data_IF_170420331533
#
_entry.id   IF_170420331533
#
_cell.length_a   1.000
_cell.length_b   1.000
_cell.length_c   1.000
_cell.angle_alpha   90.00
_cell.angle_beta   90.00
_cell.angle_gamma   90.00
#
_symmetry.space_group_name_H-M   'P 1'
#
loop_
_entity.id
_entity.type
_entity.pdbx_description
1 polymer ?
#
# COMPACT_ATOMS: atom_id res chain seq x y z
N UNK A 1 35.70 -0.06 12.94
CA UNK A 1 35.79 -0.71 13.84
C UNK A 1 34.54 -1.82 13.43
N UNK A 2 33.39 -1.70 12.64
CA UNK A 2 32.58 -2.67 12.06
C UNK A 2 32.82 -3.78 11.64
N UNK A 3 34.29 -3.38 10.51
CA UNK A 3 34.16 -4.71 9.60
C UNK A 3 34.62 -5.63 10.36
N UNK A 4 35.48 -5.44 10.98
CA UNK A 4 36.53 -6.52 12.35
C UNK A 4 35.06 -7.39 12.90
N UNK A 5 34.37 -6.79 13.60
CA UNK A 5 33.25 -7.97 14.41
C UNK A 5 32.21 -8.55 13.24
N UNK A 6 32.20 -8.48 11.92
CA UNK A 6 31.59 -8.85 10.92
C UNK A 6 32.16 -9.68 10.41
N UNK A 7 33.86 -10.09 10.06
CA UNK A 7 34.49 -11.17 9.96
C UNK A 7 34.44 -12.15 10.74
N UNK A 8 34.70 -11.69 12.12
CA UNK A 8 34.75 -12.50 12.79
C UNK A 8 33.36 -13.33 13.59
N UNK A 9 32.07 -12.44 13.22
CA UNK A 9 30.93 -13.29 13.44
C UNK A 9 30.58 -13.95 12.24
N UNK A 10 31.06 -13.94 10.76
CA UNK A 10 31.46 -14.97 9.33
C UNK A 10 32.09 -16.18 9.87
N UNK A 11 33.54 -16.32 10.35
CA UNK A 11 34.20 -17.12 11.18
C UNK A 11 33.48 -17.91 11.67
N UNK A 12 32.80 -17.44 12.96
CA UNK A 12 32.21 -18.34 13.43
C UNK A 12 30.46 -18.90 13.08
N UNK A 13 29.74 -18.27 12.12
CA UNK A 13 28.61 -18.87 11.27
C UNK A 13 29.53 -20.46 10.18
N UNK A 14 30.63 -19.96 10.06
CA UNK A 14 31.47 -21.25 8.99
C UNK A 14 31.76 -22.03 9.96
N UNK A 15 32.39 -22.14 11.17
CA UNK A 15 32.35 -23.06 12.48
C UNK A 15 31.68 -23.81 12.28
N UNK A 16 30.09 -23.07 12.67
CA UNK A 16 28.87 -24.01 13.17
C UNK A 16 28.70 -24.87 12.11
N UNK A 17 28.71 -24.06 10.63
CA UNK A 17 28.15 -24.73 9.34
C UNK A 17 28.75 -24.64 8.55
N UNK A 18 30.15 -25.50 8.65
CA UNK A 18 30.63 -26.68 7.50
C UNK A 18 29.87 -26.30 6.26
N UNK A 19 28.88 -26.85 5.85
CA UNK A 19 28.14 -26.94 4.64
C UNK A 19 27.26 -26.22 4.07
N UNK A 20 27.69 -24.61 4.13
CA UNK A 20 27.01 -23.42 3.77
C UNK A 20 27.32 -22.56 2.55
N UNK A 21 26.51 -22.73 1.52
CA UNK A 21 26.84 -22.79 -0.04
C UNK A 21 27.52 -21.03 0.22
N UNK A 22 28.44 -20.48 -1.10
CA UNK A 22 29.21 -19.63 -0.78
C UNK A 22 28.26 -18.38 -0.66
N UNK A 23 27.46 -18.68 -1.46
CA UNK A 23 26.77 -17.36 -1.93
C UNK A 23 25.31 -17.13 -0.56
N UNK A 24 24.89 -17.86 -0.31
CA UNK A 24 24.30 -18.21 1.50
C UNK A 24 25.21 -17.56 2.44
N UNK A 25 26.59 -17.50 2.62
CA UNK A 25 27.53 -17.01 2.94
C UNK A 25 27.53 -15.06 2.83
N UNK A 26 27.85 -14.92 1.29
CA UNK A 26 27.63 -13.39 0.55
C UNK A 26 26.28 -12.61 1.52
N UNK A 27 25.52 -13.59 0.95
CA UNK A 27 23.83 -12.63 1.47
C UNK A 27 23.60 -12.50 3.02
N UNK A 28 24.28 -13.56 4.05
CA UNK A 28 24.56 -13.39 5.33
C UNK A 28 25.52 -12.60 5.93
N UNK A 29 26.34 -11.92 4.67
CA UNK A 29 27.28 -10.85 5.25
C UNK A 29 26.76 -9.65 5.05
N UNK A 30 26.09 -9.50 3.78
CA UNK A 30 25.42 -8.14 3.32
C UNK A 30 24.38 -7.68 3.96
N UNK A 31 23.41 -9.08 5.21
CA UNK A 31 22.39 -9.11 6.07
C UNK A 31 22.93 -8.05 7.25
N UNK A 32 24.35 -8.71 7.48
CA UNK A 32 24.68 -8.20 8.62
C UNK A 32 25.50 -6.95 8.77
N UNK A 33 26.06 -6.65 6.90
CA UNK A 33 26.69 -4.97 7.04
C UNK A 33 25.88 -4.15 7.10
N UNK A 34 24.43 -4.39 6.59
CA UNK A 34 23.53 -3.05 6.28
C UNK A 34 22.80 -3.26 7.21
N UNK A 35 22.61 -3.81 8.06
CA UNK A 35 21.55 -3.54 9.57
C UNK A 35 22.56 -3.84 10.59
N UNK A 36 23.70 -3.10 10.84
CA UNK A 36 24.92 -3.65 12.08
C UNK A 36 24.19 -2.27 12.90
N UNK A 37 23.14 -1.39 12.11
CA UNK A 37 23.10 -0.35 13.15
C UNK A 37 21.40 -0.44 13.81
N UNK A 38 21.15 -1.79 13.57
CA UNK A 38 19.70 -2.10 13.70
C UNK A 38 19.25 -3.32 14.51
N UNK A 39 19.76 -3.42 15.21
CA UNK A 39 19.23 -4.87 15.84
C UNK A 39 20.19 -4.47 17.23
N UNK A 40 18.73 -3.98 17.39
CA UNK A 40 18.56 -3.72 19.35
C UNK A 40 18.54 -4.76 20.50
N UNK A 41 18.16 -6.40 19.76
CA UNK A 41 18.41 -7.47 20.33
C UNK A 41 19.02 -8.89 19.92
N UNK A 42 19.22 -9.59 20.57
CA UNK A 42 19.62 -11.18 19.38
C UNK A 42 18.29 -11.77 19.01
N UNK A 43 17.21 -11.19 19.13
CA UNK A 43 15.84 -11.75 18.51
C UNK A 43 15.58 -10.90 16.73
N UNK A 44 16.20 -9.79 16.88
CA UNK A 44 16.47 -9.23 15.81
C UNK A 44 17.47 -10.00 14.70
N UNK A 45 18.80 -10.46 15.36
CA UNK A 45 19.47 -10.90 14.88
C UNK A 45 18.97 -12.51 14.17
N UNK A 46 18.43 -12.69 14.75
CA UNK A 46 17.23 -14.36 14.93
C UNK A 46 16.53 -14.29 13.76
N UNK A 47 15.68 -12.91 13.41
CA UNK A 47 14.70 -12.99 12.79
C UNK A 47 15.52 -12.70 11.24
N UNK A 48 16.55 -11.77 11.27
CA UNK A 48 17.33 -11.66 9.98
C UNK A 48 18.21 -12.89 9.60
N UNK A 49 18.56 -13.59 10.27
CA UNK A 49 19.45 -14.84 9.58
C UNK A 49 19.19 -16.22 10.57
N UNK A 50 18.47 -16.50 11.39
CA UNK A 50 17.94 -17.63 11.86
C UNK A 50 16.91 -18.49 11.40
N UNK A 51 16.03 -18.04 10.36
CA UNK A 51 15.45 -18.99 10.05
C UNK A 51 15.91 -19.60 8.17
N UNK A 52 16.89 -18.58 7.86
CA UNK A 52 17.80 -19.46 6.88
C UNK A 52 18.35 -20.30 7.34
N UNK A 53 19.71 -20.15 8.46
CA UNK A 53 20.33 -20.64 9.12
C UNK A 53 19.56 -22.26 9.28
N UNK A 54 18.31 -21.95 9.97
CA UNK A 54 17.54 -23.36 10.26
C UNK A 54 17.03 -24.45 8.83
N UNK A 55 16.64 -23.76 7.86
CA UNK A 55 16.85 -23.74 6.54
C UNK A 55 18.14 -24.96 6.09
N UNK A 56 18.81 -24.57 6.75
CA UNK A 56 20.43 -25.79 6.63
C UNK A 56 20.67 -26.49 7.47
N UNK A 57 20.20 -26.54 8.94
CA UNK A 57 20.43 -26.87 9.66
C UNK A 57 20.03 -28.57 9.30
N UNK A 58 20.64 -29.68 9.34
CA UNK A 58 20.38 -31.39 9.13
C UNK A 58 21.44 -31.72 10.54
N UNK A 59 21.39 -31.13 11.26
CA UNK A 59 21.58 -31.54 12.46
C UNK A 59 22.20 -30.80 13.74
N UNK A 60 21.57 -29.59 13.80
CA UNK A 60 22.04 -28.64 15.10
C UNK A 60 20.43 -27.84 15.54
N UNK A 61 20.47 -27.98 17.09
CA UNK A 61 19.07 -27.55 17.25
C UNK A 61 18.86 -26.13 17.35
N UNK A 62 17.67 -26.07 17.17
CA UNK A 62 17.50 -24.41 17.46
C UNK A 62 18.08 -23.44 18.83
N UNK A 63 18.38 -24.21 19.73
CA UNK A 63 18.83 -23.84 20.68
C UNK A 63 20.38 -23.11 20.55
N UNK A 64 21.12 -24.09 20.18
CA UNK A 64 22.40 -23.63 19.08
C UNK A 64 22.39 -22.41 18.05
N UNK A 65 21.41 -22.41 17.75
CA UNK A 65 21.41 -21.32 16.46
C UNK A 65 20.87 -20.16 17.05
N UNK A 66 19.94 -20.20 18.55
CA UNK A 66 19.96 -18.88 19.63
C UNK A 66 21.35 -18.77 19.98
N UNK A 67 21.68 -19.82 20.62
CA UNK A 67 23.26 -19.30 21.15
C UNK A 67 24.66 -18.48 20.41
N UNK A 68 24.15 -18.91 18.90
CA UNK A 68 25.32 -18.50 17.97
C UNK A 68 24.87 -16.95 17.59
N UNK A 69 23.52 -16.54 17.07
CA UNK A 69 22.67 -15.13 17.19
C UNK A 69 22.85 -14.02 18.44
N UNK A 70 23.44 -15.03 20.02
CA UNK A 70 23.23 -14.17 21.08
C UNK A 70 24.74 -13.91 21.24
N UNK A 71 25.66 -14.76 20.53
CA UNK A 71 27.16 -14.52 20.49
C UNK A 71 27.74 -13.78 19.49
N UNK A 72 27.06 -12.94 17.91
CA UNK A 72 26.89 -12.59 17.97
C UNK A 72 26.52 -11.27 17.57
N UNK A 73 25.31 -11.07 18.30
CA UNK A 73 24.73 -9.32 19.46
C UNK A 73 25.86 -8.96 19.89
N UNK A 74 26.74 -9.85 20.80
CA UNK A 74 27.33 -9.62 21.77
C UNK A 74 28.80 -9.27 21.14
N UNK A 75 29.28 -9.88 19.97
CA UNK A 75 30.21 -9.19 18.74
C UNK A 75 30.15 -7.64 18.77
N UNK A 76 28.72 -7.47 18.37
CA UNK A 76 28.15 -6.48 17.39
C UNK A 76 27.94 -5.49 18.46
N UNK A 77 27.47 -5.33 19.43
CA UNK A 77 27.73 -4.05 20.50
C UNK A 77 28.74 -4.03 21.32
N UNK A 78 29.10 -2.55 20.92
CA UNK A 78 30.28 -2.22 21.92
C UNK A 78 29.94 -2.44 23.72
N UNK A 79 30.57 -2.87 24.26
CA UNK A 79 30.33 -2.70 25.91
C UNK A 79 30.11 -1.37 26.30
N UNK A 80 29.36 -0.40 25.98
CA UNK A 80 28.62 0.95 26.66
C UNK A 80 27.53 0.39 27.30
N UNK A 81 27.32 0.40 28.42
CA UNK A 81 26.78 0.72 29.93
C UNK A 81 25.62 1.63 29.31
N UNK A 82 24.60 1.33 28.57
CA UNK A 82 23.62 2.34 28.67
C UNK A 82 22.66 2.49 30.17
N UNK A 83 22.80 3.13 30.85
CA UNK A 83 21.81 3.37 31.74
C UNK A 83 20.96 3.68 31.44
N UNK A 84 19.40 2.67 32.61
CA UNK A 84 18.43 2.10 32.46
C UNK A 84 17.44 3.72 32.73
N UNK A 85 16.83 3.78 31.56
CA UNK A 85 15.77 5.08 31.47
C UNK A 85 14.67 4.54 32.84
N UNK A 86 14.73 5.42 33.23
CA UNK A 86 13.74 4.92 33.95
C UNK A 86 12.62 5.90 33.99
N UNK A 87 11.74 5.19 33.74
CA UNK A 87 10.18 6.14 33.48
C UNK A 87 9.97 7.24 34.59
N UNK A 88 9.67 8.48 34.75
CA UNK A 88 9.36 9.27 35.65
C UNK A 88 7.77 9.24 35.57
N UNK A 89 7.19 9.20 36.29
CA UNK A 89 5.93 9.32 36.72
C UNK A 89 5.19 10.68 37.02
N UNK A 90 5.40 11.35 36.86
CA UNK A 90 5.28 13.03 37.03
C UNK A 90 5.23 13.93 35.91
N UNK A 91 4.66 14.75 35.64
CA UNK A 91 4.91 16.08 34.44
C UNK A 91 5.70 17.07 35.39
N UNK A 92 6.29 17.68 34.06
CA UNK A 92 8.24 18.14 34.62
C UNK A 92 7.43 19.26 34.18
N UNK A 93 7.63 20.72 35.59
CA UNK A 93 7.31 21.67 35.45
C UNK A 93 8.13 22.49 34.46
N UNK A 94 8.20 23.12 33.32
CA UNK A 94 9.62 24.06 32.19
C UNK A 94 9.84 24.71 33.05
N UNK A 95 9.10 25.36 34.37
CA UNK A 95 9.54 26.84 34.94
C UNK A 95 11.11 26.63 36.04
N UNK A 96 10.84 24.90 36.66
CA UNK A 96 12.34 24.50 37.22
C UNK A 96 13.31 24.19 36.45
N UNK A 97 13.71 24.15 35.20
CA UNK A 97 14.83 23.86 34.59
C UNK A 97 15.17 25.21 33.72
N UNK A 98 14.51 26.36 33.72
CA UNK A 98 15.08 27.69 34.01
C UNK A 98 16.20 27.95 34.76
N UNK A 99 15.99 27.68 35.83
CA UNK A 99 16.81 28.29 37.01
C UNK A 99 18.76 27.73 36.70
N UNK A 100 18.38 26.31 36.42
CA UNK A 100 19.78 25.71 36.47
C UNK A 100 20.34 25.88 35.40
N UNK A 101 20.09 26.97 34.10
CA UNK A 101 20.99 26.71 33.00
C UNK A 101 21.42 28.05 32.99
N UNK A 102 21.43 29.04 34.04
CA UNK A 102 21.48 30.41 33.56
C UNK A 102 23.14 30.86 33.88
N UNK A 103 24.02 29.33 33.98
CA UNK A 103 25.48 29.71 34.90
C UNK A 103 26.15 30.02 33.30
N UNK A 104 26.23 29.29 31.84
CA UNK A 104 26.85 29.25 30.85
C UNK A 104 26.63 28.71 29.61
N UNK A 105 25.99 30.01 29.09
CA UNK A 105 26.03 29.90 27.25
C UNK A 105 26.45 31.34 27.25
N UNK A 106 27.96 31.87 26.83
CA UNK A 106 28.04 33.40 25.93
C UNK A 106 27.67 33.10 24.56
N UNK A 107 27.03 33.99 24.08
CA UNK A 107 26.38 34.68 22.35
C UNK A 107 26.19 33.44 21.27
N UNK A 108 25.22 32.83 21.38
CA UNK A 108 24.87 32.93 20.14
C UNK A 108 23.52 33.43 20.20
N UNK A 109 23.15 34.65 19.54
CA UNK A 109 21.97 35.09 19.02
C UNK A 109 21.14 33.95 17.30
N UNK A 110 20.62 33.81 18.03
CA UNK A 110 19.23 32.81 17.02
C UNK A 110 18.74 33.82 16.48
N UNK A 111 18.50 33.49 14.95
CA UNK A 111 17.53 34.65 13.93
C UNK A 111 16.52 34.63 14.30
N UNK A 112 15.72 33.77 15.39
CA UNK A 112 14.35 33.49 15.29
C UNK A 112 13.77 34.01 16.88
N UNK A 113 15.17 35.08 17.26
CA UNK A 113 14.76 35.66 18.53
C UNK A 113 14.90 37.39 17.97
N UNK A 114 14.76 37.73 16.96
CA UNK A 114 14.18 39.32 16.52
C UNK A 114 12.61 39.90 16.86
N UNK A 115 12.51 40.10 17.91
CA UNK A 115 11.40 40.42 18.42
C UNK A 115 11.01 41.66 17.97
N UNK A 116 10.39 41.36 16.31
CA UNK A 116 9.73 42.79 15.85
C UNK A 116 8.63 43.38 16.38
N UNK A 117 8.18 44.73 17.13
CA UNK A 117 7.59 45.14 17.76
C UNK A 117 6.47 45.12 16.83
N UNK A 118 5.66 44.31 16.41
CA UNK A 118 4.22 44.84 15.42
C UNK A 118 3.20 45.60 16.83
N UNK A 119 2.99 46.55 15.82
CA UNK A 119 1.73 47.59 16.77
C UNK A 119 0.91 46.85 15.76
N UNK A 120 -0.10 46.33 16.98
CA UNK A 120 -1.29 45.70 16.74
C UNK A 120 -2.11 46.72 16.50
N UNK A 121 -2.71 47.33 15.75
CA UNK A 121 -3.86 48.46 15.10
C UNK A 121 -4.35 47.43 13.87
N UNK A 122 -5.65 46.55 14.35
CA UNK A 122 -5.81 46.00 12.97
C UNK A 122 -7.37 47.11 12.30
N UNK A 123 -6.86 47.97 10.72
CA UNK A 123 -8.09 48.41 10.76
C UNK A 123 -8.99 47.49 9.93
N UNK A 124 -10.14 47.97 11.30
CA UNK A 124 -11.69 47.42 10.99
C UNK A 124 -12.40 46.59 9.82
N UNK A 125 -11.85 47.86 8.89
CA UNK A 125 -12.26 48.33 7.58
C UNK A 125 -11.68 46.74 6.05
N UNK A 126 -10.51 46.44 7.19
CA UNK A 126 -9.54 45.72 6.05
C UNK A 126 -9.79 44.30 6.82
N UNK A 127 -10.65 44.08 8.50
CA UNK A 127 -10.53 42.28 8.37
C UNK A 127 -11.90 42.18 8.00
N UNK A 128 -13.13 42.73 7.71
CA UNK A 128 -14.28 42.79 7.48
C UNK A 128 -14.28 42.66 5.75
N UNK A 129 -13.70 43.04 4.99
CA UNK A 129 -13.39 42.59 3.34
C UNK A 129 -12.30 41.41 3.67
N UNK A 130 -11.80 40.97 3.85
CA UNK A 130 -11.07 39.43 4.95
C UNK A 130 -12.22 38.48 5.09
N UNK A 131 -13.07 38.66 6.02
CA UNK A 131 -14.00 38.25 6.24
C UNK A 131 -14.73 37.84 5.30
N UNK A 132 -15.66 38.71 4.69
CA UNK A 132 -16.86 38.85 3.80
C UNK A 132 -16.03 37.75 2.54
N UNK A 133 -14.40 37.74 2.08
CA UNK A 133 -14.26 36.94 0.70
C UNK A 133 -14.11 35.62 1.65
N UNK A 134 -13.75 35.49 2.65
CA UNK A 134 -13.92 33.96 3.50
C UNK A 134 -15.15 33.52 3.43
N UNK A 135 -16.32 34.37 3.58
CA UNK A 135 -17.58 34.08 3.64
C UNK A 135 -18.37 33.69 2.49
N UNK A 136 -18.28 34.19 1.16
CA UNK A 136 -18.45 34.22 -0.11
C UNK A 136 -17.49 32.70 -0.72
N UNK A 137 -16.21 32.25 -0.20
CA UNK A 137 -15.70 30.74 -0.36
C UNK A 137 -16.19 30.12 -0.03
N UNK A 138 -16.43 30.44 1.33
CA UNK A 138 -17.54 28.97 2.26
C UNK A 138 -19.07 28.63 1.46
N UNK A 139 -19.63 29.89 1.04
CA UNK A 139 -21.07 29.42 0.47
C UNK A 139 -20.94 29.21 -0.85
N UNK A 140 -19.68 29.52 -1.66
CA UNK A 140 -19.46 28.48 -2.94
C UNK A 140 -19.23 26.66 -2.51
N UNK A 141 -18.40 26.49 -1.66
CA UNK A 141 -18.60 25.70 -1.20
C UNK A 141 -19.65 24.51 -1.21
N UNK A 142 -20.52 25.44 0.25
CA UNK A 142 -22.17 25.22 0.83
C UNK A 142 -23.09 24.86 -0.82
N UNK A 143 -22.96 25.61 -2.04
CA UNK A 143 -23.45 25.42 -3.27
C UNK A 143 -22.74 24.59 -4.17
N UNK A 144 -22.97 23.31 -4.13
CA UNK A 144 -22.06 22.13 -4.98
C UNK A 144 -22.73 22.23 -6.57
N UNK A 145 -21.86 23.51 -7.36
CA UNK A 145 -21.75 23.90 -8.58
C UNK A 145 -20.40 23.91 -9.22
N UNK A 146 -19.83 22.82 -9.86
CA UNK A 146 -18.88 22.36 -10.47
C UNK A 146 -18.18 23.20 -11.90
N UNK A 147 -17.23 24.01 -11.51
CA UNK A 147 -16.73 24.69 -12.47
C UNK A 147 -14.76 24.54 -12.24
N UNK A 148 -14.24 24.05 -13.02
CA UNK A 148 -13.31 23.60 -13.00
C UNK A 148 -11.97 24.66 -13.02
N UNK A 149 -11.04 23.99 -11.47
CA UNK A 149 -9.30 24.00 -12.22
C UNK A 149 -8.98 22.94 -11.70
N UNK A 150 -7.82 22.28 -12.21
CA UNK A 150 -7.04 21.06 -11.50
C UNK A 150 -5.66 21.47 -9.98
N UNK A 151 -6.01 20.21 -9.93
CA UNK A 151 -4.96 19.95 -8.53
C UNK A 151 -5.78 20.10 -7.22
N UNK A 152 -5.36 18.80 -6.59
CA UNK A 152 -5.21 18.62 -5.14
C UNK A 152 -6.80 17.54 -4.96
N UNK A 153 -6.58 16.67 -5.55
CA UNK A 153 -7.23 15.23 -4.72
C UNK A 153 -6.91 14.98 -3.84
N UNK A 154 -7.48 15.95 -2.32
CA UNK A 154 -7.75 15.20 -1.47
C UNK A 154 -8.87 14.76 -0.78
N UNK A 155 -8.81 13.49 -1.42
CA UNK A 155 -10.44 12.76 -1.67
C UNK A 155 -10.38 11.81 -0.35
N UNK A 156 -10.84 12.89 0.75
CA UNK A 156 -11.59 11.97 2.27
C UNK A 156 -13.25 11.71 1.90
N UNK A 157 -13.79 10.27 1.43
CA UNK A 157 -14.47 9.98 2.63
C UNK A 157 -15.10 8.43 1.31
N UNK A 158 -14.46 7.77 2.59
CA UNK A 158 -15.47 6.54 2.26
C UNK A 158 -15.54 6.05 4.63
N UNK A 159 -16.10 6.23 5.23
CA UNK A 159 -15.93 5.63 6.22
C UNK A 159 -16.37 3.79 6.45
N UNK A 160 -15.51 3.02 6.39
CA UNK A 160 -15.37 1.69 7.18
C UNK A 160 -13.73 1.38 6.99
N UNK A 161 -13.44 0.62 8.35
CA UNK A 161 -11.80 -0.16 8.39
C UNK A 161 -10.75 1.12 8.58
N UNK A 162 -10.18 1.55 9.50
CA UNK A 162 -9.14 1.86 10.23
C UNK A 162 -7.91 1.06 10.06
N UNK A 163 -7.82 0.59 9.02
CA UNK A 163 -6.43 -0.64 9.25
C UNK A 163 -5.72 0.07 8.49
N UNK A 164 -4.37 0.56 9.72
CA UNK A 164 -3.10 0.77 8.65
C UNK A 164 -2.84 1.34 7.60
N UNK A 165 -3.13 2.14 7.35
CA UNK A 165 -3.07 2.74 5.56
C UNK A 165 -1.36 3.25 5.51
N UNK A 166 -0.74 2.85 4.45
CA UNK A 166 0.50 3.22 4.10
C UNK A 166 0.09 4.59 3.41
N UNK A 167 1.00 5.43 3.81
CA UNK A 167 0.98 6.75 3.16
C UNK A 167 2.23 6.50 1.56
N UNK A 168 1.83 6.93 0.62
CA UNK A 168 2.69 7.34 -0.63
C UNK A 168 3.44 8.47 -1.04
N UNK A 169 3.92 8.53 -1.17
CA UNK A 169 4.01 10.28 -1.53
C UNK A 169 5.14 9.76 -3.33
N UNK A 170 4.98 10.56 -4.15
CA UNK A 170 5.84 10.83 -5.28
C UNK A 170 5.89 12.10 -5.71
N UNK A 171 6.91 12.37 -6.05
CA UNK A 171 7.32 13.73 -7.06
C UNK A 171 7.37 13.48 -8.22
N UNK A 172 6.48 14.06 -9.00
CA UNK A 172 6.77 14.32 -10.71
C UNK A 172 6.77 15.48 -11.08
N UNK A 173 7.68 15.26 -12.31
CA UNK A 173 8.07 16.36 -13.59
C UNK A 173 6.31 16.50 -14.00
N UNK A 174 5.77 17.52 -13.86
CA UNK A 174 4.41 17.46 -15.06
C UNK A 174 3.85 16.89 -16.32
N UNK A 175 5.41 16.35 -17.21
CA UNK A 175 5.61 16.39 -18.63
C UNK A 175 5.29 14.95 -18.72
N UNK A 176 5.55 13.98 -17.42
CA UNK A 176 5.01 12.54 -17.68
C UNK A 176 3.76 12.45 -17.67
N UNK A 177 2.85 13.06 -17.14
CA UNK A 177 1.64 12.84 -16.85
C UNK A 177 0.91 12.45 -18.37
N UNK A 178 1.28 13.13 -19.33
CA UNK A 178 0.40 13.64 -20.54
C UNK A 178 1.04 12.70 -21.95
N UNK A 179 2.23 11.81 -21.29
CA UNK A 179 3.04 11.13 -22.41
C UNK A 179 2.70 9.90 -22.78
N UNK A 180 1.62 8.96 -22.25
CA UNK A 180 1.64 7.91 -21.99
C UNK A 180 0.60 7.06 -22.77
N UNK A 181 -0.70 8.54 -23.03
CA UNK A 181 -1.71 8.17 -24.23
C UNK A 181 -1.65 8.09 -25.34
N UNK A 182 -1.66 6.69 -26.47
CA UNK A 182 -1.74 7.04 -27.89
C UNK A 182 -3.42 7.42 -27.77
N UNK A 183 -3.78 8.17 -29.36
CA UNK A 183 -4.51 8.31 -30.02
C UNK A 183 -5.50 7.39 -29.87
N UNK A 184 -6.07 6.05 -29.95
CA UNK A 184 -6.75 5.22 -29.43
C UNK A 184 -6.95 4.92 -28.10
N UNK A 185 -6.38 5.74 -27.35
CA UNK A 185 -6.82 5.54 -25.68
C UNK A 185 -6.67 4.03 -24.98
N UNK A 186 -5.96 3.50 -25.73
CA UNK A 186 -5.39 1.87 -25.05
C UNK A 186 -3.78 2.71 -24.90
N UNK A 187 -3.20 2.48 -23.59
CA UNK A 187 -1.77 2.39 -23.27
C UNK A 187 -1.37 1.05 -23.64
N UNK A 188 -0.42 1.03 -24.58
CA UNK A 188 0.49 0.08 -25.13
C UNK A 188 1.98 0.05 -24.12
N UNK A 189 1.55 0.87 -23.70
CA UNK A 189 3.15 1.29 -22.96
C UNK A 189 4.15 1.22 -21.83
N UNK A 190 5.62 0.77 -21.33
CA UNK A 190 5.38 0.15 -20.16
C UNK A 190 5.41 1.37 -19.18
N UNK A 191 5.16 0.67 -17.86
CA UNK A 191 4.63 1.56 -17.01
C UNK A 191 6.15 1.94 -16.15
N UNK A 192 6.60 3.09 -15.93
CA UNK A 192 7.72 3.51 -15.41
C UNK A 192 6.99 4.34 -14.02
N UNK A 193 7.85 4.17 -12.69
CA UNK A 193 7.16 4.94 -11.30
C UNK A 193 8.62 5.30 -11.53
N UNK A 194 8.71 7.03 -11.32
CA UNK A 194 10.43 7.19 -10.49
C UNK A 194 9.97 8.13 -8.79
N UNK A 195 11.24 7.84 -8.49
CA UNK A 195 11.33 8.56 -7.19
C UNK A 195 9.97 8.88 -6.21
N UNK A 196 9.47 7.53 -5.97
CA UNK A 196 8.55 7.24 -5.22
C UNK A 196 8.62 6.70 -3.76
N UNK A 197 8.13 7.30 -2.69
CA UNK A 197 8.43 6.78 -1.43
C UNK A 197 6.91 5.76 -0.69
N UNK A 198 6.85 5.12 -0.03
CA UNK A 198 6.31 4.19 0.89
C UNK A 198 6.20 4.07 2.07
N UNK A 199 5.77 4.82 2.72
CA UNK A 199 5.78 5.12 4.27
C UNK A 199 4.43 4.59 5.24
N UNK A 200 4.73 3.24 5.94
CA UNK A 200 3.97 2.46 6.93
C UNK A 200 3.87 3.17 8.35
N UNK A 201 2.30 4.13 9.19
CA UNK A 201 2.51 4.75 9.89
C UNK A 201 4.32 5.94 10.11
N UNK A 202 4.78 5.69 11.17
CA UNK A 202 6.28 6.21 11.36
C UNK A 202 7.54 5.57 10.44
N UNK A 203 7.22 4.30 9.89
CA UNK A 203 8.46 3.49 9.40
C UNK A 203 8.11 3.77 8.30
N UNK A 204 9.78 3.93 7.26
CA UNK A 204 9.52 4.15 5.83
C UNK A 204 9.96 2.82 5.25
N UNK A 205 9.28 2.49 4.27
CA UNK A 205 9.02 0.90 3.86
C UNK A 205 10.08 1.21 2.51
N UNK A 206 9.99 1.92 1.73
CA UNK A 206 10.37 2.53 0.49
C UNK A 206 10.79 3.89 0.46
N UNK A 207 12.08 4.40 -0.16
CA UNK A 207 12.24 5.50 -0.19
C UNK A 207 13.39 5.68 -1.19
N UNK A 208 13.08 6.78 -2.03
CA UNK A 208 13.59 7.16 -4.03
C UNK A 208 13.51 6.17 -4.66
N UNK A 209 12.60 5.19 -4.88
CA UNK A 209 12.58 3.92 -5.01
C UNK A 209 11.94 4.30 -6.65
N UNK A 210 12.30 2.99 -7.91
CA UNK A 210 12.30 3.27 -9.00
C UNK A 210 11.71 1.90 -9.53
N UNK A 211 10.41 2.19 -10.69
CA UNK A 211 10.22 0.75 -10.61
C UNK A 211 9.76 0.99 -12.13
N UNK A 212 10.08 0.05 -13.22
CA UNK A 212 9.84 -0.14 -14.10
C UNK A 212 9.08 -1.45 -14.60
N UNK A 213 7.76 -1.49 -15.57
CA UNK A 213 7.31 -2.46 -15.73
C UNK A 213 6.99 -2.86 -17.04
N UNK A 214 7.45 -3.68 -17.81
CA UNK A 214 7.60 -3.34 -19.55
C UNK A 214 6.53 -4.22 -19.71
N UNK A 215 5.63 -4.16 -20.63
CA UNK A 215 4.09 -4.80 -21.11
C UNK A 215 5.00 -6.30 -21.35
N UNK A 216 4.34 -7.02 -21.13
CA UNK A 216 4.45 -8.51 -21.72
C UNK A 216 5.01 -9.38 -20.88
N UNK A 217 6.08 -8.76 -19.88
CA UNK A 217 7.16 -9.94 -19.03
C UNK A 217 6.07 -9.88 -17.40
N UNK A 218 6.75 -11.09 -16.61
CA UNK A 218 6.42 -11.58 -15.35
C UNK A 218 7.70 -11.45 -14.88
N UNK A 219 7.04 -10.27 -13.52
CA UNK A 219 7.74 -10.47 -12.50
C UNK A 219 8.16 -11.01 -11.35
N UNK A 220 8.72 -10.78 -10.41
CA UNK A 220 8.60 -11.27 -9.31
C UNK A 220 9.20 -10.53 -8.12
N UNK A 221 8.43 -10.45 -7.15
CA UNK A 221 8.71 -9.46 -5.70
C UNK A 221 9.23 -9.97 -4.65
N UNK A 222 10.50 -10.39 -4.53
CA UNK A 222 11.23 -11.34 -3.57
C UNK A 222 12.13 -10.05 -2.85
N UNK A 223 12.21 -11.00 -1.12
CA UNK A 223 13.01 -9.73 0.00
C UNK A 223 12.42 -10.34 1.18
N UNK A 224 12.33 -9.97 2.43
CA UNK A 224 11.99 -10.30 3.68
C UNK A 224 10.22 -10.06 4.07
N UNK A 225 9.87 -10.60 5.01
CA UNK A 225 9.05 -10.54 5.49
C UNK A 225 8.64 -8.83 6.12
N UNK A 226 7.62 -8.09 6.26
CA UNK A 226 8.16 -6.88 6.30
C UNK A 226 7.98 -5.74 6.04
N UNK A 227 8.98 -6.09 4.53
CA UNK A 227 10.02 -5.19 4.09
C UNK A 227 9.09 -4.46 3.22
N UNK A 228 7.68 -4.60 3.79
CA UNK A 228 6.36 -3.21 2.37
C UNK A 228 6.17 -4.20 1.24
N UNK A 229 6.49 -5.01 0.55
CA UNK A 229 6.03 -5.85 -0.55
C UNK A 229 4.21 -6.04 -0.65
N UNK A 230 3.76 -6.56 0.55
CA UNK A 230 2.54 -6.47 0.16
C UNK A 230 1.76 -4.90 0.15
N UNK A 231 2.29 -3.80 1.08
CA UNK A 231 1.89 -2.98 0.90
C UNK A 231 2.29 -2.00 -0.46
N UNK A 232 2.96 -2.53 -1.50
CA UNK A 232 3.41 -1.81 -2.86
C UNK A 232 2.52 -2.10 -3.31
N UNK A 233 2.14 -3.66 -3.59
CA UNK A 233 1.35 -4.47 -4.12
C UNK A 233 -0.07 -3.98 -4.28
N UNK A 234 -0.68 -3.11 -2.54
CA UNK A 234 -1.56 -2.83 -2.48
C UNK A 234 -1.58 -1.58 -3.08
N UNK A 235 -0.66 -0.80 -2.75
CA UNK A 235 -0.46 0.49 -3.39
C UNK A 235 -0.71 0.93 -4.71
N UNK A 236 -0.16 0.13 -5.74
CA UNK A 236 -0.06 -0.12 -7.29
C UNK A 236 -1.54 -0.59 -7.07
N UNK A 237 -2.43 -1.18 -6.39
CA UNK A 237 -3.83 -1.39 -6.63
C UNK A 237 -5.16 -0.66 -6.60
N UNK A 238 -4.51 0.47 -5.62
CA UNK A 238 -4.97 1.31 -5.17
C UNK A 238 -5.35 2.66 -6.67
N UNK A 239 -4.17 2.38 -7.00
CA UNK A 239 -3.61 3.57 -8.08
C UNK A 239 -3.46 4.80 -7.10
N UNK A 240 -2.14 4.21 -5.50
CA UNK A 240 -1.92 5.58 -4.61
C UNK A 240 -0.91 6.40 -5.73
N UNK A 241 0.30 5.44 -6.49
CA UNK A 241 0.89 5.56 -7.34
C UNK A 241 0.32 5.96 -8.72
N UNK A 242 1.07 7.02 -8.96
CA UNK A 242 0.89 7.85 -10.64
C UNK A 242 0.94 6.71 -11.91
N UNK A 243 -0.21 6.06 -12.24
CA UNK A 243 -0.37 5.12 -13.34
C UNK A 243 -1.37 5.48 -14.37
N UNK A 244 -0.87 5.19 -15.45
CA UNK A 244 -2.00 5.59 -16.22
C UNK A 244 -2.79 4.58 -16.50
N UNK A 245 -3.66 5.91 -17.01
CA UNK A 245 -5.15 5.83 -17.16
C UNK A 245 -6.13 4.74 -17.59
N UNK A 246 -5.38 3.75 -18.67
CA UNK A 246 -6.18 2.83 -19.29
C UNK A 246 -5.47 1.43 -18.78
N UNK A 247 -4.57 1.78 -17.55
CA UNK A 247 -4.22 0.26 -17.34
C UNK A 247 -5.10 -0.53 -16.21
N UNK A 248 -5.70 -1.41 -16.63
CA UNK A 248 -6.31 -2.60 -15.82
C UNK A 248 -5.70 -3.37 -14.79
N UNK A 249 -5.53 -3.00 -13.67
CA UNK A 249 -4.98 -3.70 -12.48
C UNK A 249 -5.93 -4.59 -11.46
N UNK A 250 -5.47 -5.47 -11.22
CA UNK A 250 -6.20 -6.64 -10.54
C UNK A 250 -5.23 -7.23 -9.29
N UNK A 251 -5.46 -6.80 -7.97
CA UNK A 251 -4.74 -7.45 -6.78
C UNK A 251 -5.79 -8.54 -6.11
N UNK A 252 -4.96 -9.49 -5.88
CA UNK A 252 -5.43 -10.41 -5.07
C UNK A 252 -4.95 -10.58 -3.67
N UNK A 253 -5.97 -10.69 -2.87
CA UNK A 253 -5.87 -10.76 -1.71
C UNK A 253 -5.27 -11.99 -1.12
N UNK A 254 -4.45 -11.95 0.31
CA UNK A 254 -4.03 -13.40 0.25
C UNK A 254 -4.87 -14.20 1.03
N UNK A 255 -5.89 -14.23 1.72
CA UNK A 255 -7.07 -14.57 1.96
C UNK A 255 -8.67 -13.95 1.95
N UNK A 256 -9.30 -14.81 1.05
CA UNK A 256 -10.90 -14.68 1.16
C UNK A 256 -11.73 -15.35 2.72
N UNK A 257 -12.39 -14.01 3.38
CA UNK A 257 -13.40 -14.53 4.54
C UNK A 257 -14.11 -15.75 3.62
N UNK A 258 -14.36 -16.87 4.22
CA UNK A 258 -15.26 -17.98 3.70
C UNK A 258 -16.64 -17.69 3.23
N UNK A 259 -17.01 -17.18 1.96
CA UNK A 259 -18.52 -16.71 1.89
C UNK A 259 -19.30 -17.76 1.48
N UNK A 260 -20.52 -18.09 1.67
CA UNK A 260 -21.70 -18.95 1.63
C UNK A 260 -21.94 -19.17 0.05
N UNK A 261 -21.40 -18.49 -0.52
CA UNK A 261 -21.03 -18.53 -2.70
C UNK A 261 -20.52 -19.54 -2.79
N UNK A 262 -20.90 -20.51 -3.81
CA UNK A 262 -20.07 -21.61 -4.35
C UNK A 262 -19.15 -20.76 -4.67
N UNK A 263 -17.78 -21.55 -5.14
CA UNK A 263 -16.77 -21.68 -6.06
C UNK A 263 -16.73 -20.74 -6.90
N UNK A 264 -17.59 -21.64 -7.97
CA UNK A 264 -17.90 -21.44 -9.33
C UNK A 264 -18.58 -19.73 -9.51
N UNK A 265 -19.42 -19.57 -8.50
CA UNK A 265 -20.51 -18.79 -8.50
C UNK A 265 -19.26 -17.14 -8.12
N UNK A 266 -18.48 -16.88 -6.85
CA UNK A 266 -17.43 -16.40 -6.78
C UNK A 266 -16.57 -15.99 -7.90
N UNK A 267 -16.18 -17.11 -8.65
CA UNK A 267 -15.23 -16.49 -9.73
C UNK A 267 -15.62 -15.54 -10.87
N UNK A 268 -17.31 -16.07 -11.03
CA UNK A 268 -18.11 -15.65 -12.01
C UNK A 268 -18.56 -14.19 -11.56
N UNK A 269 -19.18 -13.56 -10.62
CA UNK A 269 -18.86 -13.06 -9.75
C UNK A 269 -17.54 -11.95 -9.85
N UNK A 270 -16.41 -12.52 -9.80
CA UNK A 270 -15.23 -11.46 -9.81
C UNK A 270 -15.23 -11.03 -11.50
N UNK A 271 -16.37 -10.93 -12.60
CA UNK A 271 -16.71 -10.25 -13.93
C UNK A 271 -17.22 -9.28 -13.24
N UNK A 272 -16.96 -7.85 -12.51
CA UNK A 272 -17.99 -7.08 -12.60
C UNK A 272 -19.13 -6.23 -13.33
N UNK A 273 -18.43 -6.45 -14.37
CA UNK A 273 -19.12 -6.03 -16.02
C UNK A 273 -19.96 -6.88 -16.82
N UNK A 274 -19.91 -7.90 -16.48
CA UNK A 274 -20.66 -9.74 -16.85
C UNK A 274 -22.01 -9.18 -15.24
N UNK A 275 -21.31 -8.71 -14.45
CA UNK A 275 -22.48 -9.24 -13.32
C UNK A 275 -23.37 -7.78 -13.30
N UNK A 276 -22.28 -6.89 -14.00
CA UNK A 276 -23.46 -5.45 -14.04
C UNK A 276 -24.06 -5.40 -14.97
N UNK A 277 -23.56 -6.01 -16.06
CA UNK A 277 -25.06 -6.11 -17.40
C UNK A 277 -26.31 -6.92 -17.10
N UNK A 278 -25.95 -8.03 -16.50
CA UNK A 278 -27.39 -9.03 -16.51
C UNK A 278 -27.76 -8.78 -15.12
N UNK A 279 -27.47 -7.80 -14.62
CA UNK A 279 -28.45 -7.39 -13.19
C UNK A 279 -29.16 -5.78 -14.22
N UNK A 280 -28.78 -5.26 -14.89
CA UNK A 280 -29.30 -4.24 -15.31
C UNK A 280 -30.33 -4.76 -16.92
N UNK A 281 -30.13 -6.01 -17.53
CA UNK A 281 -30.70 -7.10 -17.85
C UNK A 281 -31.93 -7.19 -17.21
N UNK A 282 -31.77 -8.05 -16.60
CA UNK A 282 -32.90 -8.07 -15.37
C UNK A 282 -34.20 -7.30 -14.85
N UNK A 283 -33.56 -6.08 -14.60
CA UNK A 283 -34.33 -4.57 -14.14
C UNK A 283 -35.22 -4.31 -15.10
N UNK A 284 -34.10 -4.77 -16.57
CA UNK A 284 -34.92 -3.93 -17.61
C UNK A 284 -36.51 -4.97 -18.11
N UNK A 285 -36.03 -6.31 -18.19
CA UNK A 285 -37.14 -7.36 -17.97
C UNK A 285 -38.39 -7.19 -17.22
N UNK A 286 -38.16 -6.88 -16.37
CA UNK A 286 -39.01 -6.40 -15.22
C UNK A 286 -39.67 -5.26 -15.04
N UNK A 287 -39.20 -4.20 -15.47
CA UNK A 287 -39.99 -2.98 -15.84
C UNK A 287 -41.08 -3.22 -17.22
N UNK A 288 -40.25 -3.70 -18.20
CA UNK A 288 -41.75 -4.44 -18.66
C UNK A 288 -42.88 -5.44 -18.67
N UNK A 289 -42.32 -5.92 -17.32
CA UNK A 289 -43.56 -6.82 -16.93
C UNK A 289 -44.89 -5.97 -16.06
N UNK A 290 -44.54 -4.59 -15.72
CA UNK A 290 -45.15 -3.79 -15.29
C UNK A 290 -46.15 -2.91 -15.99
N UNK A 291 -47.16 -3.74 -16.13
CA UNK A 291 -48.28 -2.40 -17.10
C UNK A 291 -48.66 -0.90 -16.70
N UNK A 292 -47.84 -0.57 -16.75
CA UNK A 292 -48.29 0.94 -15.94
C UNK A 292 -49.25 1.61 -17.43
N UNK A 293 -49.95 2.32 -17.10
CA UNK A 293 -51.15 2.40 -17.75
C UNK A 293 -51.37 3.76 -19.14
N UNK A 294 -51.09 3.36 -20.00
CA UNK A 294 -51.35 4.23 -21.00
C UNK A 294 -51.40 5.58 -21.43
N UNK A 295 -50.44 5.76 -22.83
CA UNK A 295 -50.05 6.93 -23.21
C UNK A 295 -48.68 7.34 -23.45
N UNK A 296 -48.07 6.75 -22.75
CA UNK A 296 -46.53 7.43 -22.64
C UNK A 296 -45.64 6.17 -22.65
N UNK A 297 -46.15 5.13 -22.93
CA UNK A 297 -45.16 3.59 -23.03
C UNK A 297 -44.77 3.67 -24.06
N UNK A 298 -45.14 4.01 -25.36
CA UNK A 298 -44.27 3.54 -26.99
C UNK A 298 -42.97 4.16 -26.84
N UNK A 299 -42.83 5.29 -26.50
CA UNK A 299 -41.44 6.08 -26.38
C UNK A 299 -40.47 5.37 -25.52
N UNK A 300 -40.93 4.84 -24.36
CA UNK A 300 -39.96 3.93 -23.70
C UNK A 300 -40.23 2.72 -23.59
N UNK A 301 -40.84 1.98 -24.08
CA UNK A 301 -40.75 0.90 -24.87
C UNK A 301 -39.95 0.64 -25.51
N UNK A 302 -39.47 1.37 -27.10
CA UNK A 302 -38.37 1.24 -27.69
C UNK A 302 -37.62 1.73 -27.08
N UNK A 303 -36.87 2.57 -26.40
CA UNK A 303 -35.86 3.20 -25.72
C UNK A 303 -35.15 1.43 -25.04
N UNK A 304 -36.51 1.07 -24.31
CA UNK A 304 -35.97 0.01 -23.44
C UNK A 304 -35.72 -1.16 -23.92
N UNK A 305 -36.13 -1.35 -25.27
CA UNK A 305 -35.76 -2.26 -26.25
C UNK A 305 -34.33 -2.15 -26.66
N UNK A 306 -33.77 -0.87 -26.85
CA UNK A 306 -32.55 -0.54 -27.56
C UNK A 306 -31.80 -0.82 -27.06
N UNK A 307 -31.95 -0.73 -25.44
CA UNK A 307 -30.60 -0.82 -24.70
C UNK A 307 -30.54 -2.58 -24.33
N UNK A 308 -31.87 -2.88 -24.28
CA UNK A 308 -31.76 -4.47 -23.95
C UNK A 308 -30.65 -4.84 -25.20
N UNK A 309 -30.78 -4.47 -26.49
CA UNK A 309 -30.19 -4.90 -27.75
C UNK A 309 -28.70 -4.62 -27.69
N UNK A 310 -28.31 -3.55 -27.02
CA UNK A 310 -26.88 -3.06 -26.70
C UNK A 310 -26.09 -3.69 -25.70
N UNK A 311 -27.36 -4.14 -24.59
CA UNK A 311 -26.80 -5.33 -23.37
C UNK A 311 -25.97 -6.64 -23.97
N UNK A 312 -27.30 -7.07 -25.01
CA UNK A 312 -26.60 -8.70 -25.35
C UNK A 312 -25.49 -8.37 -26.56
N UNK A 313 -25.76 -7.55 -26.89
CA UNK A 313 -24.14 -7.44 -27.98
C UNK A 313 -22.86 -6.91 -26.92
N UNK A 314 -23.43 -6.38 -26.38
CA UNK A 314 -21.81 -5.93 -25.19
C UNK A 314 -21.54 -8.01 -24.28
N UNK A 315 -22.85 -8.73 -23.97
CA UNK A 315 -22.60 -9.72 -23.45
C UNK A 315 -21.94 -10.55 -24.42
N UNK A 316 -22.57 -10.54 -25.53
CA UNK A 316 -21.90 -11.65 -26.51
C UNK A 316 -20.75 -11.00 -27.27
N UNK A 317 -20.20 -9.78 -26.63
CA UNK A 317 -18.84 -9.27 -27.46
C UNK A 317 -17.86 -9.66 -25.99
N UNK A 318 -17.97 -9.87 -24.69
CA UNK A 318 -17.31 -10.36 -23.78
C UNK A 318 -17.38 -11.92 -23.34
N UNK A 319 -18.27 -12.48 -24.34
CA UNK A 319 -18.24 -14.11 -24.49
C UNK A 319 -18.25 -14.86 -22.62
N UNK A 320 -20.36 -13.74 -22.54
CA UNK A 320 -20.44 -14.18 -21.21
C UNK A 320 -20.82 -15.47 -20.89
N UNK A 321 -21.47 -16.08 -22.36
CA UNK A 321 -22.39 -17.70 -22.15
C UNK A 321 -21.21 -18.28 -21.48
N UNK A 322 -19.92 -18.02 -22.39
CA UNK A 322 -18.85 -19.23 -22.22
C UNK A 322 -17.81 -18.82 -20.39
N UNK A 323 -18.54 -18.12 -20.33
CA UNK A 323 -17.52 -17.51 -18.84
C UNK A 323 -17.65 -18.55 -17.43
N UNK A 324 -18.60 -19.17 -17.73
CA UNK A 324 -18.58 -20.80 -16.82
C UNK A 324 -17.81 -21.74 -17.01
N UNK A 325 -17.91 -22.33 -18.15
CA UNK A 325 -16.68 -22.88 -18.65
C UNK A 325 -15.36 -22.51 -18.63
N UNK A 326 -15.53 -21.37 -18.75
CA UNK A 326 -13.73 -20.68 -18.39
C UNK A 326 -13.58 -21.01 -16.83
N UNK A 327 -14.42 -20.34 -16.22
CA UNK A 327 -14.42 -20.55 -14.75
C UNK A 327 -13.98 -21.89 -13.85
N UNK A 328 -14.73 -23.06 -14.49
CA UNK A 328 -14.58 -24.34 -14.31
C UNK A 328 -13.21 -25.29 -14.28
N UNK A 329 -12.69 -24.57 -15.57
CA UNK A 329 -11.32 -24.89 -16.34
C UNK A 329 -10.24 -24.05 -15.29
N UNK A 330 -10.46 -22.88 -14.67
CA UNK A 330 -9.62 -22.03 -13.94
C UNK A 330 -9.45 -22.83 -12.79
N UNK A 331 -10.56 -23.18 -12.30
CA UNK A 331 -10.96 -23.54 -10.77
C UNK A 331 -10.58 -25.11 -10.95
N UNK A 332 -10.44 -26.08 -12.30
CA UNK A 332 -9.63 -27.42 -11.94
C UNK A 332 -8.32 -27.19 -12.15
N UNK A 333 -7.72 -26.06 -12.72
CA UNK A 333 -6.59 -26.39 -12.50
C UNK A 333 -5.80 -25.59 -11.19
N UNK A 334 -6.99 -25.02 -10.35
CA UNK A 334 -6.61 -24.70 -8.99
C UNK A 334 -7.12 -25.84 -8.30
N UNK A 335 -7.37 -27.16 -8.06
CA UNK A 335 -7.21 -28.38 -7.54
C UNK A 335 -8.95 -28.61 -7.29
N UNK A 336 -10.05 -28.26 -7.54
CA UNK A 336 -11.19 -27.87 -7.43
C UNK A 336 -12.07 -28.59 -8.37
N UNK A 337 -12.55 -30.21 -7.42
CA UNK A 337 -13.47 -30.72 -8.32
C UNK A 337 -14.87 -30.15 -8.85
N UNK A 338 -15.44 -30.93 -9.83
CA UNK A 338 -16.79 -30.50 -9.97
C UNK A 338 -17.76 -30.22 -9.32
N UNK A 339 -17.62 -31.16 -8.25
CA UNK A 339 -18.38 -31.51 -6.60
C UNK A 339 -18.64 -30.01 -5.93
N UNK A 340 -16.85 -30.05 -5.79
CA UNK A 340 -16.15 -28.30 -4.82
C UNK A 340 -16.48 -27.44 -5.50
N UNK A 341 -16.57 -27.76 -7.14
CA UNK A 341 -17.02 -26.28 -7.47
C UNK A 341 -18.74 -25.55 -7.35
N UNK A 342 -19.33 -26.63 -6.75
CA UNK A 342 -20.94 -26.49 -6.67
C UNK A 342 -21.02 -26.16 -5.22
N UNK A 343 -20.24 -26.76 -4.54
CA UNK A 343 -20.45 -26.61 -2.51
C UNK A 343 -19.49 -25.60 -2.40
N UNK A 344 -20.15 -25.35 -1.47
CA UNK A 344 -20.09 -23.92 -0.15
C UNK A 344 -18.61 -23.67 0.28
N UNK A 345 -18.15 -22.71 -0.17
CA UNK A 345 -16.22 -22.41 0.06
C UNK A 345 -16.66 -22.35 1.77
N UNK A 346 -16.33 -23.53 2.23
CA UNK A 346 -16.11 -22.90 4.08
C UNK A 346 -14.63 -23.15 4.62
N UNK A 347 -13.91 -21.69 5.19
CA UNK A 347 -13.27 -21.78 5.83
C UNK A 347 -12.73 -22.95 6.72
N UNK A 348 -11.20 -23.22 6.83
CA UNK A 348 -10.56 -23.87 7.18
C UNK A 348 -10.50 -23.45 8.61
#
# INVERSE_FOLDING_TARGET
>A
MSDCCITSALELIRTTFPGLDCDVSEYVEGVLRENAEHFDSYRDVHDAIGDLLSGFSSGVSDSEITDLCRSIHKLMSPQDSKPQETTLDAPIHMASLLENFSGKVVDNKSIWMAKREISSVVDSKKLEKAEAKLKEKQEKKGLGIKSGTLYSSNCSKTVDNEEDFATVNQQIDRRDINASLDASGRHVGDIRLENFDIFYGSRVLLEGANLTISYGRRYGLIGRNGFGKTTLLRALARRDLHLPAGLRILHVEQEMAGDSTPALESVLQADTERAALLAELSRLQLSQTIPNGLQEAQDSEDRSGDKMAQIYARLAAIEADKAPARAAVILCGLGFDPEMQVSFISSC
#
